data_IF_963364748660
#
_entry.id   IF_963364748660
#
_cell.length_a   1.000
_cell.length_b   1.000
_cell.length_c   1.000
_cell.angle_alpha   90.00
_cell.angle_beta   90.00
_cell.angle_gamma   90.00
#
_symmetry.space_group_name_H-M   'P 1'
#
loop_
_entity.id
_entity.type
_entity.pdbx_description
1 polymer ?
#
# COMPACT_ATOMS: atom_id res chain seq x y z
N UNK A 1 27.23 -1.80 -13.91
CA UNK A 1 25.72 -2.41 -13.22
C UNK A 1 24.20 -1.55 -13.12
N UNK A 2 24.29 -1.12 -14.13
CA UNK A 2 22.99 -0.01 -14.59
C UNK A 2 22.13 -0.78 -15.33
N UNK A 3 22.60 -1.89 -16.15
CA UNK A 3 21.68 -2.57 -17.37
C UNK A 3 20.38 -2.64 -16.99
N UNK A 4 20.45 -4.01 -15.91
CA UNK A 4 19.29 -4.68 -15.66
C UNK A 4 17.38 -4.14 -15.11
N UNK A 5 18.28 -2.93 -14.60
CA UNK A 5 17.21 -2.06 -13.41
C UNK A 5 16.68 -1.24 -15.16
N UNK A 6 16.98 -0.92 -16.00
CA UNK A 6 16.26 0.02 -17.08
C UNK A 6 15.23 -1.26 -18.20
N UNK A 7 15.54 -2.49 -17.82
CA UNK A 7 15.17 -3.52 -18.70
C UNK A 7 13.74 -3.81 -17.99
N UNK A 8 13.35 -3.95 -16.91
CA UNK A 8 12.90 -4.35 -15.89
C UNK A 8 11.43 -3.06 -15.60
N UNK A 9 12.01 -2.13 -15.89
CA UNK A 9 10.95 -1.00 -16.31
C UNK A 9 11.08 -0.15 -17.21
N UNK A 10 11.30 -0.42 -18.44
CA UNK A 10 11.38 0.55 -19.73
C UNK A 10 10.97 1.94 -19.40
N UNK A 11 11.80 3.09 -19.98
CA UNK A 11 11.13 4.42 -20.08
C UNK A 11 10.86 5.34 -19.20
N UNK A 12 11.46 4.95 -17.43
CA UNK A 12 11.00 6.00 -16.74
C UNK A 12 12.04 5.68 -16.34
N UNK A 13 13.26 6.87 -15.67
CA UNK A 13 13.83 6.96 -14.37
C UNK A 13 13.24 7.38 -13.30
N UNK A 14 12.76 6.28 -12.58
CA UNK A 14 11.80 6.48 -10.76
C UNK A 14 13.02 7.03 -10.12
N UNK A 15 12.77 8.22 -9.21
CA UNK A 15 13.90 9.08 -8.06
C UNK A 15 14.35 7.84 -7.13
N UNK A 16 13.40 6.80 -7.00
CA UNK A 16 13.59 5.89 -5.61
C UNK A 16 14.69 4.56 -5.80
N UNK A 17 15.31 4.04 -4.99
CA UNK A 17 16.26 2.55 -4.98
C UNK A 17 14.99 1.73 -4.62
N UNK A 18 14.92 0.73 -5.86
CA UNK A 18 13.99 -0.89 -5.72
C UNK A 18 15.30 -1.61 -5.30
N UNK A 19 15.02 -1.99 -4.23
CA UNK A 19 16.42 -3.59 -4.07
C UNK A 19 16.78 -4.17 -5.03
N UNK A 20 17.46 -4.47 -5.26
CA UNK A 20 17.75 -5.91 -6.19
C UNK A 20 17.44 -7.44 -5.44
N UNK A 21 17.10 -8.53 -6.12
CA UNK A 21 16.91 -9.40 -5.84
C UNK A 21 18.04 -10.46 -5.61
N UNK A 22 18.56 -11.65 -4.86
CA UNK A 22 19.70 -12.20 -5.50
C UNK A 22 18.82 -13.35 -7.33
N UNK A 23 17.20 -13.36 -7.10
CA UNK A 23 16.73 -14.19 -7.76
C UNK A 23 15.22 -13.47 -8.44
N UNK A 24 14.58 -13.35 -9.16
CA UNK A 24 13.33 -13.11 -9.56
C UNK A 24 13.18 -13.99 -10.95
N UNK A 25 11.46 -14.33 -10.95
CA UNK A 25 10.82 -14.45 -11.41
C UNK A 25 9.66 -13.85 -11.85
N UNK A 26 9.03 -14.12 -12.83
CA UNK A 26 7.59 -13.72 -13.27
C UNK A 26 6.20 -13.96 -12.09
N UNK A 27 5.61 -13.25 -11.54
CA UNK A 27 4.76 -13.53 -10.63
C UNK A 27 3.31 -14.07 -11.19
N UNK A 28 2.20 -13.82 -10.71
CA UNK A 28 1.36 -13.65 -10.89
C UNK A 28 0.60 -12.73 -11.95
N UNK A 29 -0.56 -12.78 -12.91
CA UNK A 29 -1.33 -11.71 -13.06
C UNK A 29 -2.05 -10.84 -12.33
N UNK A 30 -2.49 -9.71 -12.85
CA UNK A 30 -3.51 -8.90 -11.97
C UNK A 30 -4.70 -9.67 -10.65
N UNK A 31 -4.95 -9.73 -9.87
CA UNK A 31 -6.28 -10.27 -9.22
C UNK A 31 -7.53 -10.03 -10.39
N UNK A 32 -7.61 -8.94 -10.69
CA UNK A 32 -8.43 -8.23 -11.82
C UNK A 32 -8.22 -8.56 -12.80
N UNK A 33 -6.94 -9.34 -13.94
CA UNK A 33 -7.05 -9.47 -14.78
C UNK A 33 -8.35 -9.75 -15.76
N UNK A 34 -8.86 -10.89 -15.67
CA UNK A 34 -9.79 -11.85 -15.83
C UNK A 34 -11.52 -11.06 -15.90
N UNK A 35 -11.19 -9.77 -15.43
CA UNK A 35 -12.31 -8.37 -15.46
C UNK A 35 -12.43 -7.63 -16.72
N UNK A 36 -13.68 -7.71 -17.68
CA UNK A 36 -13.78 -7.08 -18.29
C UNK A 36 -13.16 -5.27 -17.77
N UNK A 37 -12.82 -4.25 -18.84
CA UNK A 37 -12.44 -3.22 -18.57
C UNK A 37 -12.93 -2.08 -18.46
N UNK A 38 -14.63 -2.25 -18.64
CA UNK A 38 -15.72 -1.57 -17.96
C UNK A 38 -16.32 -2.13 -16.66
N UNK A 39 -16.13 -3.21 -15.97
CA UNK A 39 -15.82 -3.27 -14.41
C UNK A 39 -14.59 -2.54 -13.76
N UNK A 40 -13.49 -2.45 -14.55
CA UNK A 40 -12.81 -1.69 -13.66
C UNK A 40 -12.04 -0.31 -13.76
N UNK A 41 -13.71 0.15 -14.29
CA UNK A 41 -13.84 1.57 -14.61
C UNK A 41 -15.52 2.17 -14.23
N UNK A 42 -15.00 3.32 -13.58
CA UNK A 42 -16.73 4.19 -12.42
C UNK A 42 -16.22 3.25 -11.70
N UNK A 43 -15.04 3.46 -10.82
CA UNK A 43 -14.67 2.91 -9.19
C UNK A 43 -15.19 4.54 -8.55
N UNK A 44 -16.23 4.82 -7.79
CA UNK A 44 -16.59 5.64 -7.20
C UNK A 44 -15.98 5.25 -5.19
N UNK A 45 -15.94 6.35 -4.61
CA UNK A 45 -15.81 5.91 -3.25
C UNK A 45 -16.72 5.40 -2.57
N UNK A 46 -17.83 5.82 -3.02
CA UNK A 46 -19.23 4.74 -1.95
C UNK A 46 -19.40 3.15 -2.61
N UNK A 47 -18.64 2.50 -3.70
CA UNK A 47 -18.44 1.51 -3.93
C UNK A 47 -17.50 0.61 -2.99
N UNK A 48 -16.49 1.32 -3.10
CA UNK A 48 -15.41 0.96 -2.47
C UNK A 48 -15.63 1.06 -0.65
N UNK A 49 -16.38 1.73 -0.35
CA UNK A 49 -16.83 1.54 1.12
C UNK A 49 -18.36 0.69 1.13
N UNK A 50 -19.03 0.68 0.32
CA UNK A 50 -20.10 -1.05 0.80
C UNK A 50 -19.12 -2.15 0.26
N UNK A 51 -18.21 -2.48 -0.56
CA UNK A 51 -17.25 -3.60 -0.83
C UNK A 51 -16.28 -3.91 0.52
N UNK A 52 -16.06 -2.85 1.46
CA UNK A 52 -15.64 -2.95 2.54
C UNK A 52 -16.30 -3.61 3.37
N UNK A 53 -17.55 -2.97 3.89
CA UNK A 53 -18.55 -3.65 4.31
C UNK A 53 -19.04 -4.89 4.84
N UNK A 54 -19.36 -5.55 2.93
CA UNK A 54 -19.81 -6.89 2.39
C UNK A 54 -18.69 -7.77 2.91
N UNK A 55 -17.60 -7.16 2.76
CA UNK A 55 -16.38 -8.45 3.13
C UNK A 55 -16.06 -8.22 4.67
N UNK A 56 -16.51 -7.83 5.40
CA UNK A 56 -16.23 -7.51 7.10
C UNK A 56 -14.92 -6.56 7.68
N UNK A 57 -15.14 -5.58 6.60
CA UNK A 57 -13.68 -4.79 6.63
C UNK A 57 -14.40 -3.22 7.31
N UNK A 58 -15.68 -3.70 7.54
CA UNK A 58 -16.09 -2.11 8.38
C UNK A 58 -15.25 -1.80 10.19
N UNK A 59 -14.79 -0.73 10.12
CA UNK A 59 -14.55 -0.79 11.76
C UNK A 59 -15.33 -1.23 12.97
N UNK A 60 -16.69 -1.21 12.91
CA UNK A 60 -17.55 -1.83 13.64
C UNK A 60 -17.06 -3.63 13.66
N UNK A 61 -17.14 -4.29 12.55
CA UNK A 61 -16.02 -5.57 12.32
C UNK A 61 -14.97 -5.94 13.36
N UNK A 62 -14.24 -4.76 13.65
CA UNK A 62 -13.15 -4.84 14.54
C UNK A 62 -11.78 -4.96 13.53
N UNK A 63 -11.11 -5.07 14.53
CA UNK A 63 -9.35 -5.36 13.89
C UNK A 63 -9.43 -6.82 13.25
N UNK A 64 -8.68 -6.70 11.73
CA UNK A 64 -8.73 -7.95 10.90
C UNK A 64 -7.80 -8.86 11.38
N UNK A 65 -7.38 -10.25 11.51
CA UNK A 65 -6.65 -11.32 12.09
C UNK A 65 -5.06 -10.46 11.37
N UNK A 66 -4.39 -11.36 12.31
CA UNK A 66 -2.72 -11.14 11.84
C UNK A 66 -2.77 -12.08 11.00
N UNK A 67 -1.47 -11.71 9.69
CA UNK A 67 -1.18 -12.55 8.70
C UNK A 67 -0.14 -13.81 9.57
N UNK A 68 -0.22 -14.79 8.39
CA UNK A 68 0.82 -15.60 8.87
C UNK A 68 2.43 -15.03 8.89
N UNK A 69 2.79 -14.47 7.98
CA UNK A 69 3.79 -13.87 8.11
C UNK A 69 4.05 -12.34 8.86
N UNK A 70 3.36 -11.85 9.27
CA UNK A 70 3.52 -10.52 10.63
C UNK A 70 3.66 -11.83 11.70
N UNK A 71 2.99 -12.83 11.82
CA UNK A 71 3.01 -13.84 13.59
C UNK A 71 4.10 -14.21 13.32
N UNK A 72 5.29 -14.79 12.10
CA UNK A 72 6.44 -15.15 12.09
C UNK A 72 7.51 -14.30 12.11
N UNK A 73 7.06 -12.98 11.83
CA UNK A 73 7.81 -11.06 12.01
C UNK A 73 8.05 -11.43 13.58
N UNK A 74 6.85 -11.44 14.06
CA UNK A 74 6.58 -11.26 15.66
C UNK A 74 7.17 -12.28 16.83
N UNK A 75 7.53 -13.72 15.96
CA UNK A 75 8.12 -14.63 16.68
C UNK A 75 9.69 -14.72 16.60
N UNK A 76 10.35 -13.76 15.94
CA UNK A 76 11.91 -13.77 15.21
C UNK A 76 12.84 -13.58 16.44
N UNK A 77 13.40 -13.88 17.13
CA UNK A 77 14.62 -14.21 18.42
C UNK A 77 14.75 -12.54 18.33
N UNK A 78 14.61 -11.39 18.99
CA UNK A 78 15.83 -10.43 19.36
C UNK A 78 14.81 -9.39 18.35
N UNK A 79 13.61 -9.28 17.94
CA UNK A 79 13.12 -8.24 16.59
C UNK A 79 12.30 -8.27 17.93
N UNK A 80 12.45 -6.61 18.02
CA UNK A 80 10.85 -5.92 18.05
C UNK A 80 10.15 -5.12 16.83
N UNK A 81 8.67 -5.66 17.08
CA UNK A 81 7.88 -5.77 15.94
C UNK A 81 7.48 -4.11 16.58
N UNK A 82 7.14 -3.02 15.51
CA UNK A 82 6.82 -2.17 15.89
C UNK A 82 5.75 -1.83 15.21
N UNK A 83 4.74 -1.17 16.03
CA UNK A 83 3.16 -1.25 16.00
C UNK A 83 3.13 0.42 15.23
N UNK A 84 2.57 0.18 13.76
CA UNK A 84 2.16 1.45 12.66
C UNK A 84 0.95 1.44 12.16
N UNK A 85 0.55 2.58 11.92
CA UNK A 85 -0.22 2.65 10.87
C UNK A 85 -0.24 3.40 9.61
N UNK A 86 -0.99 3.94 8.75
CA UNK A 86 -1.19 4.46 7.36
C UNK A 86 -2.51 4.77 7.10
N UNK A 87 -2.89 5.54 6.34
CA UNK A 87 -4.23 5.99 6.14
C UNK A 87 -4.28 5.54 4.38
N UNK A 88 -5.40 5.24 4.05
CA UNK A 88 -5.57 4.73 2.76
C UNK A 88 -6.56 5.90 2.68
N UNK A 89 -6.42 7.33 2.28
CA UNK A 89 -7.22 8.60 2.13
C UNK A 89 -7.88 8.60 0.77
N UNK A 90 -9.09 7.92 1.04
CA UNK A 90 -9.90 7.94 -0.53
C UNK A 90 -10.44 9.29 -0.47
N UNK A 91 -10.39 9.65 -2.06
CA UNK A 91 -11.13 11.18 -2.71
C UNK A 91 -12.37 10.60 -3.38
N UNK A 92 -13.18 11.63 -3.55
CA UNK A 92 -13.99 11.37 -4.59
C UNK A 92 -13.48 12.68 -5.92
N UNK A 93 -13.05 12.44 -6.62
CA UNK A 93 -12.47 13.50 -7.91
C UNK A 93 -13.24 12.82 -9.43
N UNK A 94 -14.41 14.30 -9.57
CA UNK A 94 -15.13 14.06 -10.94
C UNK A 94 -15.98 12.63 -10.77
N UNK A 95 -16.37 12.42 -9.49
CA UNK A 95 -17.32 11.07 -9.83
C UNK A 95 -16.51 9.50 -9.53
N UNK A 96 -15.00 9.51 -9.27
CA UNK A 96 -14.01 8.55 -9.44
C UNK A 96 -13.13 8.60 -8.14
N UNK A 97 -12.85 7.53 -7.55
CA UNK A 97 -12.39 7.38 -6.78
C UNK A 97 -10.68 7.39 -6.57
N UNK A 98 -9.80 7.95 -5.51
CA UNK A 98 -8.92 8.46 -5.72
C UNK A 98 -7.97 7.98 -4.68
N UNK A 99 -7.13 7.04 -4.30
CA UNK A 99 -6.06 6.86 -3.01
C UNK A 99 -4.86 8.27 -3.58
N UNK A 100 -4.98 8.76 -2.10
CA UNK A 100 -3.83 9.92 -2.14
C UNK A 100 -2.23 9.24 -1.53
N UNK A 101 -1.54 10.03 -1.81
CA UNK A 101 -0.05 9.34 -1.81
C UNK A 101 0.65 10.11 -1.35
N UNK A 102 2.18 9.70 -0.86
CA UNK A 102 3.12 10.59 -0.93
C UNK A 102 4.19 10.24 -1.52
N UNK A 103 5.36 10.93 -2.18
CA UNK A 103 6.71 10.85 -2.57
C UNK A 103 7.49 11.22 -1.43
N UNK A 104 8.05 10.39 -0.71
CA UNK A 104 8.75 10.92 0.61
C UNK A 104 10.37 11.31 -0.05
N UNK A 105 10.83 12.35 0.82
CA UNK A 105 12.02 13.55 0.57
C UNK A 105 13.05 12.37 0.27
N UNK A 106 13.88 12.99 -0.77
CA UNK A 106 15.09 12.49 -1.16
C UNK A 106 15.96 12.63 0.25
N UNK A 107 15.98 13.92 0.75
CA UNK A 107 16.89 13.89 1.94
C UNK A 107 16.34 12.98 3.37
N UNK A 108 15.79 12.18 2.97
CA UNK A 108 15.54 11.03 4.19
C UNK A 108 16.92 10.18 3.87
N UNK A 109 17.18 9.08 5.24
CA UNK A 109 18.11 8.32 5.33
C UNK A 109 17.83 6.99 4.43
N UNK A 110 16.01 6.81 5.04
CA UNK A 110 15.86 5.39 4.73
C UNK A 110 14.67 5.90 3.12
N UNK A 111 14.34 5.00 2.77
CA UNK A 111 13.15 4.59 1.99
C UNK A 111 13.13 5.92 1.06
N UNK A 112 14.23 6.77 0.29
CA UNK A 112 14.35 8.16 -0.42
C UNK A 112 13.38 8.08 -1.46
N UNK A 113 12.40 9.10 -1.81
CA UNK A 113 11.98 9.24 -3.09
C UNK A 113 10.78 7.96 -3.54
N UNK A 114 10.79 6.97 -2.01
CA UNK A 114 9.48 5.84 -2.66
C UNK A 114 8.04 6.69 -2.28
N UNK A 115 7.04 5.85 -2.88
CA UNK A 115 5.68 6.34 -3.06
C UNK A 115 4.70 5.31 -1.80
N UNK A 116 5.01 6.12 -0.85
CA UNK A 116 3.63 5.53 0.40
C UNK A 116 2.48 6.57 0.55
N UNK A 117 1.68 5.67 1.38
CA UNK A 117 0.87 6.20 2.32
C UNK A 117 0.74 7.15 3.12
N UNK A 118 0.45 7.87 3.24
CA UNK A 118 0.76 8.57 4.44
C UNK A 118 0.60 8.07 5.75
N UNK A 119 1.30 8.39 6.56
CA UNK A 119 1.28 7.06 7.97
C UNK A 119 2.54 7.16 8.92
N UNK A 120 2.69 6.51 9.66
CA UNK A 120 3.94 5.88 10.89
C UNK A 120 3.99 5.12 11.87
N UNK A 121 4.34 5.40 12.51
CA UNK A 121 4.51 4.78 14.04
C UNK A 121 3.73 5.20 14.94
N UNK A 122 2.99 4.26 15.82
CA UNK A 122 2.16 4.97 16.57
C UNK A 122 2.56 5.42 17.78
N UNK A 123 2.34 6.10 18.46
CA UNK A 123 3.02 7.06 19.82
C UNK A 123 2.19 6.62 20.64
N UNK A 124 2.89 6.51 21.99
CA UNK A 124 2.27 6.13 23.25
C UNK A 124 1.10 4.79 23.24
N UNK A 125 -0.38 5.50 23.55
CA UNK A 125 -0.76 4.38 23.92
C UNK A 125 -1.93 4.97 22.71
N UNK A 126 -1.37 5.78 22.07
CA UNK A 126 -2.61 5.51 20.24
C UNK A 126 -3.08 4.36 19.96
N UNK A 127 -4.31 4.13 19.24
CA UNK A 127 -4.93 3.28 18.44
C UNK A 127 -4.59 3.47 16.70
N UNK A 128 -4.98 2.44 16.16
CA UNK A 128 -4.19 2.55 14.76
C UNK A 128 -5.07 3.79 14.07
N UNK A 129 -6.14 3.83 14.08
CA UNK A 129 -6.76 5.27 13.86
C UNK A 129 -6.25 6.08 13.65
N UNK A 130 -6.10 6.81 15.15
CA UNK A 130 -5.35 7.88 15.71
C UNK A 130 -4.41 7.81 15.50
N UNK A 131 -3.39 6.78 15.63
CA UNK A 131 -2.14 7.29 14.58
C UNK A 131 -1.72 7.93 13.03
N UNK A 132 -3.08 6.88 12.39
CA UNK A 132 -2.76 7.22 10.86
C UNK A 132 -3.76 8.78 10.95
N UNK A 133 -4.31 9.30 11.22
CA UNK A 133 -5.20 10.46 11.18
C UNK A 133 -3.74 11.27 11.39
N UNK A 134 -3.21 11.21 12.66
CA UNK A 134 -2.19 11.65 13.35
C UNK A 134 -0.83 12.22 12.34
N UNK A 135 -0.68 10.90 11.58
CA UNK A 135 0.86 11.06 11.06
C UNK A 135 0.11 11.98 9.59
N UNK A 136 -0.87 11.14 9.18
CA UNK A 136 -1.61 12.06 7.72
C UNK A 136 -1.62 13.84 7.95
N UNK A 137 -1.55 14.37 9.35
CA UNK A 137 -2.13 15.33 9.66
C UNK A 137 -0.49 16.56 9.37
N UNK A 138 0.22 15.00 10.08
CA UNK A 138 1.73 15.76 10.15
C UNK A 138 2.54 16.00 8.91
N UNK A 139 2.56 14.95 8.12
CA UNK A 139 2.89 14.67 6.83
C UNK A 139 2.52 15.41 5.69
N UNK A 140 1.47 15.35 5.73
CA UNK A 140 0.46 16.35 4.35
C UNK A 140 -0.66 17.46 4.70
N UNK A 141 -0.86 17.42 6.16
CA UNK A 141 -1.92 18.70 6.85
C UNK A 141 -3.14 18.17 6.20
N UNK A 142 -3.57 17.00 6.15
CA UNK A 142 -4.71 16.23 6.29
C UNK A 142 -5.49 16.71 7.59
N UNK A 143 -6.38 17.64 7.89
CA UNK A 143 -7.09 17.80 8.92
C UNK A 143 -8.04 16.14 9.63
N UNK A 144 -7.81 15.87 10.65
CA UNK A 144 -8.48 14.91 10.87
C UNK A 144 -10.26 15.18 10.64
N UNK A 145 -10.66 16.00 10.69
CA UNK A 145 -11.85 16.82 11.02
C UNK A 145 -13.01 16.55 9.53
N UNK A 146 -12.05 15.94 8.77
CA UNK A 146 -12.55 15.85 7.26
C UNK A 146 -12.27 14.42 6.55
N UNK A 147 -11.99 13.73 7.55
CA UNK A 147 -11.17 12.42 7.53
C UNK A 147 -12.74 11.68 8.14
N UNK A 148 -13.74 10.53 7.41
CA UNK A 148 -14.22 10.03 8.29
C UNK A 148 -13.41 8.37 7.83
N UNK A 149 -12.91 7.92 8.95
CA UNK A 149 -12.42 6.05 9.01
C UNK A 149 -13.90 5.20 9.35
N UNK A 150 -14.00 4.61 7.59
CA UNK A 150 -14.45 3.44 7.37
C UNK A 150 -14.26 2.13 7.52
N UNK A 151 -12.76 1.49 7.35
CA UNK A 151 -12.72 0.11 7.61
C UNK A 151 -10.96 0.01 8.04
N UNK A 152 -10.89 -1.31 7.46
CA UNK A 152 -9.41 -1.80 7.90
C UNK A 152 -9.14 -2.71 6.03
N UNK A 153 -8.14 -2.68 5.91
CA UNK A 153 -7.04 -3.67 5.44
C UNK A 153 -6.20 -4.51 6.02
N UNK A 154 -5.92 -5.66 5.75
CA UNK A 154 -5.31 -7.01 6.14
C UNK A 154 -3.94 -6.13 6.63
N UNK A 155 -3.47 -6.22 7.83
CA UNK A 155 -2.23 -5.88 8.30
C UNK A 155 -1.16 -6.57 7.84
N UNK A 156 -0.20 -5.67 7.40
CA UNK A 156 0.99 -6.21 6.88
C UNK A 156 2.19 -6.00 8.08
N UNK A 157 3.24 -7.11 7.96
CA UNK A 157 4.48 -6.92 7.76
C UNK A 157 5.48 -5.77 7.01
N UNK A 158 6.32 -5.27 7.64
CA UNK A 158 6.97 -4.73 7.00
C UNK A 158 8.84 -5.18 7.36
N UNK A 159 9.11 -5.79 7.04
CA UNK A 159 10.83 -6.10 7.33
C UNK A 159 11.81 -5.33 7.48
N UNK A 160 11.88 -4.79 6.36
CA UNK A 160 12.13 -3.54 5.89
C UNK A 160 12.67 -2.25 7.35
N UNK A 161 11.58 -2.52 7.72
CA UNK A 161 11.24 -1.26 9.00
C UNK A 161 11.09 -1.64 10.25
N UNK A 162 10.75 -3.27 10.52
CA UNK A 162 10.37 -3.67 11.69
C UNK A 162 8.93 -3.64 12.13
N UNK A 163 8.39 -3.07 11.27
CA UNK A 163 6.89 -2.44 11.42
C UNK A 163 5.54 -3.31 11.42
N UNK A 164 4.96 -3.73 12.14
CA UNK A 164 3.33 -3.90 11.64
C UNK A 164 2.89 -2.84 11.35
N UNK A 165 2.31 -2.81 10.07
CA UNK A 165 1.77 -1.64 9.37
C UNK A 165 -0.04 -1.86 9.67
N UNK A 166 -0.86 -1.19 10.27
CA UNK A 166 -1.91 -1.10 10.07
C UNK A 166 -2.70 -0.29 9.04
N UNK A 167 -3.48 -0.54 8.10
CA UNK A 167 -3.94 -0.12 7.13
C UNK A 167 -5.52 0.47 7.45
N UNK A 168 -5.73 1.52 7.70
CA UNK A 168 -6.96 2.58 7.78
C UNK A 168 -7.15 2.87 7.07
N UNK A 169 -8.67 2.73 5.86
CA UNK A 169 -9.24 3.22 5.30
C UNK A 169 -10.53 4.48 5.56
N UNK A 170 -10.05 5.60 4.88
CA UNK A 170 -10.53 6.63 5.39
C UNK A 170 -11.36 7.58 4.21
N UNK A 171 -12.63 8.07 4.07
CA UNK A 171 -13.07 8.37 3.51
C UNK A 171 -12.94 10.34 3.12
N UNK A 172 -12.07 10.89 2.61
CA UNK A 172 -11.97 12.44 2.74
C UNK A 172 -13.05 13.30 2.29
N UNK A 173 -13.44 14.19 2.65
CA UNK A 173 -14.28 15.06 2.39
C UNK A 173 -13.45 16.60 2.52
N UNK A 174 -14.40 16.71 0.54
CA UNK A 174 -13.92 17.96 -0.37
C UNK A 174 -12.74 17.83 -0.82
N UNK A 175 -11.92 18.81 -1.13
CA UNK A 175 -10.64 18.99 -1.62
C UNK A 175 -9.89 20.00 -1.13
N UNK A 176 -8.81 18.87 -0.07
CA UNK A 176 -8.38 19.67 0.36
C UNK A 176 -7.07 19.99 0.39
N UNK A 177 -6.50 20.80 0.63
CA UNK A 177 -5.12 21.71 0.58
C UNK A 177 -4.20 21.07 0.80
N UNK A 178 -3.21 20.37 0.07
CA UNK A 178 -1.82 19.88 0.67
C UNK A 178 -1.01 20.41 1.63
N UNK A 179 -0.13 20.50 2.92
CA UNK A 179 1.05 20.87 2.74
C UNK A 179 1.94 20.02 3.26
N UNK A 180 2.87 19.30 2.65
CA UNK A 180 3.81 18.55 2.98
C UNK A 180 4.70 18.92 4.04
N UNK A 181 4.96 17.97 4.78
CA UNK A 181 6.14 18.38 5.73
C UNK A 181 7.30 18.63 5.25
N UNK A 182 7.71 19.67 5.26
CA UNK A 182 9.44 20.00 4.43
C UNK A 182 10.45 18.42 5.41
N UNK A 183 11.26 18.18 4.03
CA UNK A 183 12.42 17.33 4.62
C UNK A 183 11.72 15.83 5.50
N UNK A 184 9.92 15.62 5.23
CA UNK A 184 10.44 14.18 5.19
C UNK A 184 8.73 13.98 3.65
N UNK A 185 8.28 14.69 3.89
CA UNK A 185 6.90 14.76 1.74
C UNK A 185 7.98 15.42 1.03
N UNK A 186 8.14 14.86 -0.20
CA UNK A 186 8.60 15.82 -1.30
C UNK A 186 7.24 16.50 -1.77
N UNK A 187 6.33 15.31 -2.16
CA UNK A 187 5.22 15.44 -3.25
C UNK A 187 3.77 15.11 -2.02
N UNK A 188 2.57 15.30 -2.59
CA UNK A 188 1.21 15.02 -2.49
C UNK A 188 0.59 14.86 -3.50
N UNK A 189 0.32 13.63 -3.79
CA UNK A 189 -0.78 13.60 -4.93
C UNK A 189 -1.56 12.24 -4.87
N UNK A 190 -2.94 12.45 -5.60
CA UNK A 190 -3.84 10.83 -5.65
C UNK A 190 -3.85 10.57 -6.81
N UNK A 191 -4.26 9.34 -6.87
CA UNK A 191 -4.26 8.34 -8.40
C UNK A 191 -5.18 8.04 -8.18
N UNK A 192 -6.27 7.82 -9.66
CA UNK A 192 -7.14 7.17 -10.04
C UNK A 192 -7.54 5.64 -9.65
N UNK A 193 -8.25 5.19 -8.33
CA UNK A 193 -8.45 3.87 -8.40
C UNK A 193 -8.21 2.92 -9.82
N UNK A 194 -9.24 3.54 -10.93
CA UNK A 194 -9.34 2.84 -12.47
C UNK A 194 -7.91 2.87 -13.24
N UNK A 195 -7.11 4.24 -12.77
CA UNK A 195 -5.64 3.87 -13.39
C UNK A 195 -4.80 2.83 -12.78
N UNK A 196 -5.07 2.63 -11.71
CA UNK A 196 -3.88 1.32 -10.89
C UNK A 196 -4.72 0.03 -11.38
N UNK A 197 -5.95 0.01 -11.90
CA UNK A 197 -6.63 -1.30 -12.42
C UNK A 197 -6.30 -1.69 -13.63
N UNK A 198 -5.55 -0.49 -14.79
CA UNK A 198 -5.14 -0.49 -16.24
C UNK A 198 -3.86 -1.47 -16.67
N UNK A 199 -4.51 -2.31 -17.57
CA UNK A 199 -3.95 -3.41 -17.79
C UNK A 199 -2.21 -3.58 -17.76
N UNK A 200 -1.85 -2.43 -18.26
CA UNK A 200 0.14 -1.84 -17.61
C UNK A 200 0.49 -1.55 -16.42
N UNK A 201 -0.45 -1.53 -15.53
CA UNK A 201 -0.17 -0.46 -14.63
C UNK A 201 0.63 -1.55 -13.54
N UNK A 202 -0.02 -3.02 -13.54
CA UNK A 202 0.46 -3.75 -12.05
C UNK A 202 1.44 -4.58 -12.95
N UNK A 203 2.45 -4.94 -12.12
CA UNK A 203 3.14 -6.28 -12.11
C UNK A 203 3.62 -6.95 -10.81
N UNK A 204 3.81 -8.24 -10.68
CA UNK A 204 3.74 -9.12 -9.82
C UNK A 204 5.17 -9.90 -10.14
N UNK A 205 6.42 -9.74 -9.21
CA UNK A 205 8.02 -10.21 -9.42
C UNK A 205 7.75 -11.43 -8.15
N UNK A 206 8.43 -12.87 -8.38
CA UNK A 206 8.60 -13.56 -7.20
C UNK A 206 10.22 -13.25 -6.95
N UNK A 207 10.43 -12.89 -5.67
CA UNK A 207 11.86 -12.39 -5.42
C UNK A 207 12.02 -13.47 -4.11
N UNK A 208 13.70 -13.96 -4.53
CA UNK A 208 14.32 -14.80 -3.41
C UNK A 208 15.17 -13.88 -3.24
N UNK A 209 16.03 -14.00 -1.80
CA UNK A 209 16.82 -13.54 -0.90
C UNK A 209 17.71 -14.17 -0.55
N UNK A 210 18.84 -14.81 -0.16
CA UNK A 210 19.98 -15.62 0.34
C UNK A 210 19.33 -15.52 2.15
N UNK A 211 18.98 -14.30 2.17
CA UNK A 211 18.01 -14.49 3.70
C UNK A 211 16.62 -14.60 3.54
N UNK A 212 16.38 -15.81 4.31
CA UNK A 212 15.12 -16.16 4.50
C UNK A 212 13.87 -15.30 4.64
N UNK A 213 12.79 -15.13 4.22
CA UNK A 213 11.71 -13.91 4.39
C UNK A 213 10.73 -14.76 5.39
N UNK A 214 9.89 -14.25 6.18
CA UNK A 214 8.56 -15.13 6.55
C UNK A 214 7.44 -14.87 5.42
N UNK A 215 7.21 -15.73 4.90
CA UNK A 215 5.80 -15.39 4.18
C UNK A 215 6.12 -16.03 2.61
N UNK A 216 7.55 -16.68 2.58
CA UNK A 216 8.06 -17.07 1.36
C UNK A 216 7.48 -18.87 0.84
N UNK A 217 7.27 -19.09 0.19
CA UNK A 217 6.85 -20.74 -0.57
C UNK A 217 8.21 -21.06 -0.12
N UNK A 218 7.88 -22.56 -0.21
CA UNK A 218 9.08 -24.10 -0.19
C UNK A 218 10.27 -23.70 -0.81
N UNK A 219 10.40 -22.78 -1.79
CA UNK A 219 11.47 -22.77 -2.95
C UNK A 219 12.25 -21.21 -1.98
N UNK A 220 11.85 -20.57 -1.41
CA UNK A 220 12.38 -19.15 -0.56
C UNK A 220 11.62 -17.95 -1.87
N UNK A 221 10.92 -18.24 -2.52
CA UNK A 221 9.78 -17.13 -3.21
C UNK A 221 8.94 -16.15 -2.60
N UNK A 222 9.23 -14.70 -2.88
CA UNK A 222 8.01 -14.20 -2.04
C UNK A 222 7.36 -13.02 -3.24
N UNK A 223 6.33 -12.57 -2.68
CA UNK A 223 5.52 -11.86 -4.20
C UNK A 223 6.55 -10.57 -3.77
N UNK A 224 6.19 -9.51 -5.05
CA UNK A 224 6.72 -8.12 -4.93
C UNK A 224 6.00 -7.31 -5.70
N UNK A 225 5.03 -6.77 -5.33
CA UNK A 225 3.91 -5.93 -6.36
C UNK A 225 4.45 -4.60 -6.67
N UNK A 226 4.35 -3.76 -7.43
CA UNK A 226 4.59 -3.16 -8.46
C UNK A 226 3.32 -2.50 -9.39
N UNK A 227 3.03 -1.05 -8.79
CA UNK A 227 2.13 -0.41 -10.00
C UNK A 227 3.38 0.53 -10.58
N UNK A 228 2.82 1.13 -12.42
CA UNK A 228 3.34 2.12 -12.75
C UNK A 228 2.29 3.21 -12.86
N UNK A 229 2.69 4.37 -12.38
CA UNK A 229 1.80 5.66 -12.30
C UNK A 229 2.50 6.35 -13.62
N UNK A 230 2.45 7.83 -13.81
CA UNK A 230 3.23 8.64 -14.31
C UNK A 230 3.85 8.81 -13.44
N UNK A 231 5.47 9.14 -14.07
CA UNK A 231 6.53 9.91 -13.61
C UNK A 231 7.14 9.00 -11.74
N UNK A 232 6.38 8.00 -11.49
CA UNK A 232 6.52 6.98 -10.43
C UNK A 232 6.29 5.66 -10.32
N UNK A 233 7.15 4.90 -9.61
CA UNK A 233 7.06 3.27 -9.21
C UNK A 233 6.13 3.60 -7.90
N UNK A 234 5.45 2.52 -7.66
CA UNK A 234 4.69 2.36 -6.29
C UNK A 234 5.10 1.00 -6.30
N UNK A 235 5.83 0.63 -4.62
CA UNK A 235 5.90 -1.23 -5.11
C UNK A 235 6.09 -1.25 -3.49
N UNK A 236 6.19 -2.36 -3.22
CA UNK A 236 6.64 -3.45 -1.93
C UNK A 236 5.25 -3.37 -0.80
N UNK A 237 5.33 -2.60 0.34
CA UNK A 237 4.37 -2.18 1.65
C UNK A 237 3.30 -1.58 0.94
N UNK A 238 3.36 -0.26 0.40
CA UNK A 238 2.44 0.50 -0.17
C UNK A 238 1.52 -0.47 -1.60
N UNK A 239 2.15 -0.97 -2.37
CA UNK A 239 1.61 -1.77 -3.18
C UNK A 239 1.02 -2.79 -2.96
N UNK A 240 1.30 -3.55 -1.87
CA UNK A 240 0.80 -4.88 -1.51
C UNK A 240 -0.84 -4.15 -0.76
N UNK A 241 -0.81 -3.26 0.23
CA UNK A 241 -2.24 -2.95 0.38
C UNK A 241 -3.04 -2.14 -0.75
N UNK A 242 -2.16 -1.52 -1.59
CA UNK A 242 -3.45 -1.44 -2.87
C UNK A 242 -4.06 -2.49 -3.79
N UNK A 243 -2.89 -3.80 -3.57
CA UNK A 243 -3.48 -4.91 -4.33
C UNK A 243 -5.04 -5.39 -3.63
N UNK A 244 -5.09 -5.11 -2.36
CA UNK A 244 -5.76 -5.38 -1.36
C UNK A 244 -7.27 -4.55 -1.61
N UNK A 245 -7.06 -3.61 -1.56
CA UNK A 245 -7.43 -2.23 -1.74
C UNK A 245 -8.45 -2.28 -3.28
N UNK A 246 -7.54 -2.73 -4.22
CA UNK A 246 -8.88 -2.54 -5.56
C UNK A 246 -8.97 -4.19 -5.76
N UNK A 247 -8.66 -5.11 -5.05
CA UNK A 247 -9.23 -6.59 -5.17
C UNK A 247 -10.44 -6.08 -4.66
N UNK A 248 -11.07 -5.91 -3.06
CA UNK A 248 -11.80 -5.47 -2.46
C UNK A 248 -12.75 -4.24 -3.65
N UNK A 249 -12.24 -3.34 -3.73
CA UNK A 249 -13.29 -2.54 -4.80
C UNK A 249 -13.73 -3.16 -6.35
N UNK A 250 -12.59 -4.35 -6.50
CA UNK A 250 -13.18 -4.84 -7.84
C UNK A 250 -14.17 -5.86 -7.59
N UNK A 251 -14.27 -6.18 -6.35
CA UNK A 251 -15.12 -7.85 -5.55
C UNK A 251 -14.35 -8.80 -6.57
N UNK A 252 -13.12 -9.05 -6.46
CA UNK A 252 -12.38 -9.70 -6.78
C UNK A 252 -12.10 -10.51 -5.74
N UNK A 253 -11.96 -12.04 -5.45
CA UNK A 253 -11.56 -12.80 -4.13
C UNK A 253 -10.37 -13.39 -4.65
N UNK A 254 -9.57 -12.40 -3.47
CA UNK A 254 -8.14 -12.53 -3.38
C UNK A 254 -7.63 -11.55 -2.43
N UNK A 255 -7.75 -12.43 -1.22
CA UNK A 255 -6.73 -11.79 -0.10
C UNK A 255 -5.30 -12.05 -0.71
N UNK A 256 -4.94 -11.07 -0.68
CA UNK A 256 -2.89 -11.00 -0.79
C UNK A 256 -3.00 -11.73 0.04
N UNK A 257 -3.69 -12.50 1.08
CA UNK A 257 -2.52 -13.33 2.36
C UNK A 257 -3.03 -14.76 1.72
N UNK A 258 -3.54 -14.97 0.88
CA UNK A 258 -4.30 -16.34 0.26
C UNK A 258 -3.86 -16.56 -0.88
N UNK A 259 -2.74 -15.65 -1.54
CA UNK A 259 -1.40 -16.04 -2.21
C UNK A 259 -0.31 -16.15 -1.75
N UNK A 260 -0.24 -16.15 -0.72
CA UNK A 260 0.87 -16.87 0.20
C UNK A 260 0.72 -18.29 0.81
N UNK A 261 -0.31 -19.11 0.38
CA UNK A 261 -0.30 -20.05 0.60
C UNK A 261 0.18 -20.94 -0.84
#
# INVERSE_FOLDING_TARGET
>A
MSGARAERFPGHRYPQVVPEPDEVRPGAPAPWAHLEASARRSIDVARVVRRLVERGRSLEAGLPPLSQELLALAREPGLTVRPSAVLVALLEVEGEAHVVLTRRSRALRHHRGEIALPGGRRDGDEDAVATALREANEEIGLDPAHVSPVGWLSPIASVASNSAIWPVVGTVAGQPRWRPQPGEVERVFSVALADLLADDAFVEERWRRATPRPGADDEGFFPIYFFRVPEDLIWGATARVLVELLSIATGVDGDASERLR
#
